data_IF_670134130419
#
_entry.id   IF_670134130419
#
_cell.length_a   1.000
_cell.length_b   1.000
_cell.length_c   1.000
_cell.angle_alpha   90.00
_cell.angle_beta   90.00
_cell.angle_gamma   90.00
#
_symmetry.space_group_name_H-M   'P 1'
#
loop_
_entity.id
_entity.type
_entity.pdbx_description
1 polymer ?
#
# COMPACT_ATOMS: atom_id res chain seq x y z
N UNK A 1 8.61 13.31 49.21
CA UNK A 1 7.95 14.33 48.63
C UNK A 1 6.94 14.47 47.45
N UNK A 2 5.87 14.21 47.65
CA UNK A 2 4.77 14.71 46.20
C UNK A 2 4.71 15.85 45.61
N UNK A 3 4.07 15.85 44.48
CA UNK A 3 3.67 16.88 43.64
C UNK A 3 4.19 16.22 42.41
N UNK A 4 3.09 16.37 40.65
CA UNK A 4 1.58 16.57 40.68
C UNK A 4 1.48 16.27 39.48
N UNK A 5 0.52 15.67 38.95
CA UNK A 5 -0.28 15.70 37.43
C UNK A 5 -0.60 16.96 36.98
N UNK A 6 -0.40 17.02 35.75
CA UNK A 6 -1.06 17.24 34.70
C UNK A 6 -1.49 16.52 33.02
N UNK A 7 -2.31 16.09 32.63
CA UNK A 7 -2.00 15.86 31.13
C UNK A 7 -3.28 16.89 30.79
N UNK A 8 -2.83 17.46 29.52
CA UNK A 8 -3.88 18.31 28.32
C UNK A 8 -5.02 16.94 28.13
N UNK A 9 -6.22 18.24 27.99
CA UNK A 9 -7.74 17.59 27.32
C UNK A 9 -7.59 17.47 26.22
N UNK A 10 -8.37 16.08 25.60
CA UNK A 10 -8.27 16.18 24.26
C UNK A 10 -9.85 17.19 23.84
N UNK A 11 -9.74 17.87 22.79
CA UNK A 11 -11.41 18.25 22.52
C UNK A 11 -11.86 17.82 21.58
N UNK A 12 -13.32 16.84 20.78
CA UNK A 12 -13.54 17.00 19.76
C UNK A 12 -13.68 17.86 18.83
N UNK A 13 -13.71 17.68 17.52
CA UNK A 13 -14.29 18.51 17.05
C UNK A 13 -15.85 18.55 16.40
N UNK A 14 -16.67 19.19 16.72
CA UNK A 14 -17.77 18.20 16.13
C UNK A 14 -18.31 19.11 15.10
N UNK A 15 -18.31 18.26 13.89
CA UNK A 15 -18.91 18.68 12.50
C UNK A 15 -20.62 18.79 12.44
N UNK A 16 -20.89 20.09 12.35
CA UNK A 16 -22.06 20.16 12.29
C UNK A 16 -23.15 19.40 10.90
N UNK A 17 -24.07 18.32 11.00
CA UNK A 17 -25.19 18.95 9.92
C UNK A 17 -26.24 19.41 10.16
N UNK A 18 -27.06 19.70 8.54
CA UNK A 18 -28.28 20.67 9.00
C UNK A 18 -29.37 20.15 9.44
N UNK A 19 -30.59 20.69 10.23
CA UNK A 19 -30.89 20.66 10.73
C UNK A 19 -32.67 20.50 9.95
N UNK A 20 -33.22 19.66 9.32
CA UNK A 20 -34.66 19.60 8.56
C UNK A 20 -35.33 20.58 9.32
N UNK A 21 -36.26 21.79 9.15
CA UNK A 21 -36.99 22.74 9.52
C UNK A 21 -38.31 22.00 9.18
N UNK A 22 -39.03 21.42 10.57
CA UNK A 22 -40.93 20.93 10.26
C UNK A 22 -41.69 22.23 10.23
N UNK A 23 -42.28 22.44 9.29
CA UNK A 23 -43.44 23.27 8.69
C UNK A 23 -44.65 22.95 9.10
N UNK A 24 -45.82 23.39 9.95
CA UNK A 24 -47.08 22.75 10.55
C UNK A 24 -48.02 22.70 9.64
N UNK A 25 -48.45 21.23 10.63
CA UNK A 25 -50.37 21.22 9.98
C UNK A 25 -51.09 23.03 9.38
N UNK A 26 -51.70 22.50 8.53
CA UNK A 26 -53.14 22.83 8.56
C UNK A 26 -54.03 21.74 7.92
N UNK A 27 -55.00 21.84 8.49
CA UNK A 27 -56.13 20.68 8.48
C UNK A 27 -57.07 21.45 7.54
N UNK A 28 -58.12 20.73 6.24
CA UNK A 28 -58.93 21.13 6.25
C UNK A 28 -59.91 19.57 5.37
N UNK A 29 -61.37 19.48 6.13
CA UNK A 29 -61.81 18.51 6.09
C UNK A 29 -62.18 18.37 4.97
N UNK A 30 -62.45 17.32 3.79
CA UNK A 30 -64.09 17.03 2.89
C UNK A 30 -63.80 15.29 3.55
N UNK A 31 -65.16 15.09 2.98
CA UNK A 31 -66.06 13.56 3.53
C UNK A 31 -65.84 12.62 2.22
N UNK A 32 -66.14 11.35 2.61
CA UNK A 32 -66.89 10.39 1.73
C UNK A 32 -65.84 10.23 0.43
N UNK A 33 -65.61 8.90 -0.14
CA UNK A 33 -66.70 7.74 0.15
C UNK A 33 -65.72 6.18 0.55
N UNK A 34 -65.72 4.97 0.88
CA UNK A 34 -65.36 3.98 0.87
C UNK A 34 -65.29 3.33 -0.13
N UNK A 35 -64.01 2.82 -0.80
CA UNK A 35 -64.16 1.56 -1.70
C UNK A 35 -62.88 1.03 -1.32
N UNK A 36 -63.37 -0.60 -1.66
CA UNK A 36 -62.99 -2.11 -0.81
C UNK A 36 -61.78 -1.93 -2.25
N UNK A 37 -60.22 -1.52 -1.54
CA UNK A 37 -59.13 -2.47 -2.46
C UNK A 37 -58.38 -3.70 -1.98
N UNK A 38 -58.68 -4.61 -2.35
CA UNK A 38 -57.81 -5.57 -2.02
C UNK A 38 -56.42 -4.98 -1.85
N UNK A 39 -56.15 -5.34 -0.64
CA UNK A 39 -54.37 -5.26 -0.31
C UNK A 39 -53.46 -7.05 -0.85
N UNK A 40 -53.02 -6.71 -2.28
CA UNK A 40 -51.72 -7.58 -2.20
C UNK A 40 -50.59 -7.11 -1.72
N UNK A 41 -50.56 -7.59 -0.42
CA UNK A 41 -49.33 -7.74 0.24
C UNK A 41 -48.52 -8.65 -0.08
N UNK A 42 -47.04 -9.01 -0.57
CA UNK A 42 -46.51 -9.88 0.00
C UNK A 42 -45.21 -10.40 -1.12
N UNK A 43 -44.94 -9.83 -1.92
CA UNK A 43 -43.38 -9.94 -2.67
C UNK A 43 -42.67 -8.62 -3.16
N UNK A 44 -43.05 -7.66 -3.30
CA UNK A 44 -42.07 -6.07 -2.79
C UNK A 44 -41.28 -6.08 -2.24
N UNK A 45 -41.17 -6.45 -1.05
CA UNK A 45 -40.45 -6.20 0.29
C UNK A 45 -39.40 -7.17 -0.02
N UNK A 46 -39.17 -8.65 -0.24
CA UNK A 46 -37.99 -9.61 -0.20
C UNK A 46 -37.09 -9.41 -1.34
N UNK A 47 -37.40 -8.33 -2.49
CA UNK A 47 -36.27 -8.03 -3.32
C UNK A 47 -35.59 -6.98 -3.22
N UNK A 48 -36.09 -5.76 -2.25
CA UNK A 48 -35.62 -4.92 -1.92
C UNK A 48 -34.35 -5.01 -0.86
N UNK A 49 -34.39 -6.49 -0.40
CA UNK A 49 -33.76 -6.99 0.97
C UNK A 49 -32.67 -7.62 0.44
N UNK A 50 -32.78 -8.11 -0.59
CA UNK A 50 -31.56 -8.91 -1.60
C UNK A 50 -30.86 -8.18 -2.10
N UNK A 51 -31.14 -6.92 -2.51
CA UNK A 51 -30.42 -6.04 -3.75
C UNK A 51 -29.65 -5.17 -2.55
N UNK A 52 -29.69 -4.78 -1.27
CA UNK A 52 -29.16 -4.27 -0.60
C UNK A 52 -28.02 -5.28 0.44
N UNK A 53 -27.63 -6.52 -0.30
CA UNK A 53 -27.23 -7.05 0.21
C UNK A 53 -26.13 -7.38 -0.54
N UNK A 54 -26.10 -6.72 -1.83
CA UNK A 54 -25.32 -6.99 -2.93
C UNK A 54 -24.18 -5.91 -2.46
N UNK A 55 -24.06 -5.14 -1.55
CA UNK A 55 -23.07 -4.37 -1.64
C UNK A 55 -21.70 -4.66 -1.39
N UNK A 56 -20.91 -4.98 -2.50
CA UNK A 56 -19.92 -5.75 -2.08
C UNK A 56 -18.86 -4.50 -1.27
N UNK A 57 -18.90 -5.07 -0.18
CA UNK A 57 -18.26 -4.33 1.03
C UNK A 57 -16.59 -3.95 0.45
N UNK A 58 -16.47 -2.58 0.26
CA UNK A 58 -14.98 -1.97 -0.16
C UNK A 58 -13.92 -3.19 0.08
N UNK A 59 -13.10 -3.76 -0.65
CA UNK A 59 -12.10 -4.47 0.41
C UNK A 59 -11.04 -3.66 0.92
N UNK A 60 -10.66 -4.36 1.98
CA UNK A 60 -9.52 -3.60 2.77
C UNK A 60 -8.37 -4.36 2.67
N UNK A 61 -7.23 -3.42 1.75
CA UNK A 61 -6.03 -4.53 1.04
C UNK A 61 -4.95 -3.77 2.56
N UNK A 62 -4.39 -4.55 2.70
CA UNK A 62 -2.65 -3.83 3.03
C UNK A 62 -2.38 -3.48 1.97
N UNK A 63 -1.56 -2.25 1.97
CA UNK A 63 -0.34 -2.24 0.86
C UNK A 63 0.33 -2.43 0.89
N UNK A 64 1.31 -3.05 1.97
CA UNK A 64 2.61 -3.38 2.51
C UNK A 64 3.21 -4.32 3.68
N UNK A 65 3.53 -5.52 3.04
CA UNK A 65 3.79 -6.22 3.73
C UNK A 65 5.00 -7.63 3.95
N UNK A 66 5.56 -8.34 4.27
CA UNK A 66 6.81 -9.18 4.00
C UNK A 66 6.00 -10.81 4.40
N UNK A 67 6.73 -11.61 4.17
CA UNK A 67 6.36 -12.99 4.25
C UNK A 67 7.83 -13.55 4.17
N UNK A 68 8.30 -14.15 5.07
CA UNK A 68 9.75 -14.85 4.78
C UNK A 68 9.71 -16.69 5.45
N UNK A 69 10.30 -17.16 4.86
CA UNK A 69 10.49 -18.64 5.27
C UNK A 69 10.24 -19.14 6.75
N UNK A 70 9.83 -19.89 7.31
CA UNK A 70 10.08 -20.74 8.42
C UNK A 70 11.45 -21.11 8.54
N UNK A 71 12.24 -21.37 10.00
CA UNK A 71 13.15 -21.70 10.29
C UNK A 71 13.71 -23.39 9.24
N UNK A 72 12.50 -24.14 9.23
CA UNK A 72 12.51 -25.34 8.79
C UNK A 72 12.35 -25.08 6.76
N UNK A 73 11.36 -24.70 6.78
CA UNK A 73 11.63 -24.19 5.39
C UNK A 73 12.83 -22.96 4.59
N UNK A 74 13.32 -22.55 5.30
CA UNK A 74 14.76 -22.00 5.24
C UNK A 74 15.83 -22.99 4.64
N UNK A 75 15.75 -24.34 5.63
CA UNK A 75 16.43 -25.55 5.57
C UNK A 75 16.81 -26.23 4.21
N UNK A 76 14.97 -26.57 3.76
CA UNK A 76 14.52 -27.12 2.51
C UNK A 76 14.42 -26.68 1.83
N UNK A 77 14.22 -25.43 1.23
CA UNK A 77 13.52 -25.02 0.00
C UNK A 77 14.03 -23.66 -0.27
N UNK A 78 13.74 -23.13 0.77
CA UNK A 78 13.68 -21.56 0.53
C UNK A 78 14.86 -20.90 1.95
N UNK A 79 16.17 -20.68 0.90
CA UNK A 79 17.23 -20.34 2.18
C UNK A 79 17.16 -18.70 2.67
N UNK A 80 17.48 -18.40 3.55
CA UNK A 80 17.78 -17.32 4.13
C UNK A 80 18.89 -16.39 3.17
N UNK A 81 18.87 -15.05 2.75
CA UNK A 81 20.41 -14.58 2.28
C UNK A 81 21.39 -14.38 3.59
N UNK A 82 22.69 -15.08 3.66
CA UNK A 82 23.78 -14.83 4.98
C UNK A 82 23.60 -13.89 5.99
N UNK A 83 23.31 -13.74 6.74
CA UNK A 83 22.60 -13.08 8.09
C UNK A 83 21.52 -12.02 7.94
N UNK A 84 20.59 -12.50 7.55
CA UNK A 84 19.15 -12.12 7.28
C UNK A 84 18.61 -13.05 7.71
N UNK A 85 18.44 -13.48 8.98
CA UNK A 85 17.99 -14.66 9.59
C UNK A 85 16.80 -13.58 10.32
N UNK A 86 15.58 -13.82 9.90
CA UNK A 86 14.71 -13.16 10.96
C UNK A 86 14.78 -13.47 12.29
N UNK A 87 14.10 -12.71 13.50
CA UNK A 87 14.03 -12.74 14.61
C UNK A 87 12.79 -12.81 15.09
N UNK A 88 11.95 -12.72 14.55
CA UNK A 88 10.33 -13.08 14.23
C UNK A 88 9.40 -13.90 13.41
N UNK A 89 8.52 -14.64 13.88
CA UNK A 89 7.75 -15.50 12.82
C UNK A 89 7.07 -14.24 11.65
N UNK A 90 6.79 -14.55 11.06
CA UNK A 90 5.96 -13.95 9.78
C UNK A 90 5.78 -14.92 8.16
N UNK A 91 5.65 -16.24 8.57
CA UNK A 91 5.32 -17.49 7.37
C UNK A 91 3.89 -16.68 7.28
N UNK A 92 3.54 -17.13 5.60
CA UNK A 92 2.26 -17.03 5.55
C UNK A 92 1.27 -17.31 6.19
N UNK A 93 1.01 -18.58 6.91
CA UNK A 93 -0.36 -18.63 7.38
C UNK A 93 -0.24 -18.02 8.96
N UNK A 94 1.09 -17.32 9.51
CA UNK A 94 0.78 -16.28 10.36
C UNK A 94 0.09 -14.92 10.03
N UNK A 95 0.76 -14.53 8.94
CA UNK A 95 -0.28 -13.42 7.93
C UNK A 95 -1.53 -13.61 8.05
N UNK A 96 -2.19 -14.77 7.25
CA UNK A 96 -3.54 -15.21 6.94
C UNK A 96 -4.36 -15.33 8.62
N UNK A 97 -3.65 -15.48 9.67
CA UNK A 97 -4.05 -15.48 11.08
C UNK A 97 -4.47 -13.94 11.47
N UNK A 98 -3.45 -13.15 11.26
CA UNK A 98 -3.25 -11.72 11.39
C UNK A 98 -4.73 -10.90 10.61
N UNK A 99 -4.16 -11.33 9.30
CA UNK A 99 -4.95 -10.77 8.22
C UNK A 99 -7.00 -10.89 8.76
N UNK A 100 -6.94 -11.96 9.17
CA UNK A 100 -8.77 -12.25 9.43
C UNK A 100 -9.00 -11.69 10.70
N UNK A 101 -7.81 -11.64 11.88
CA UNK A 101 -8.18 -10.61 12.86
C UNK A 101 -8.61 -9.36 13.01
N UNK A 102 -7.41 -8.93 11.69
CA UNK A 102 -7.62 -7.39 11.55
C UNK A 102 -8.63 -6.98 10.53
N UNK A 103 -9.54 -7.91 10.11
CA UNK A 103 -10.45 -7.79 8.78
C UNK A 103 -9.88 -7.68 7.61
N UNK A 104 -8.68 -7.78 7.31
CA UNK A 104 -7.96 -7.68 5.86
C UNK A 104 -8.85 -8.62 5.10
N UNK A 105 -8.71 -7.75 3.86
CA UNK A 105 -9.05 -9.14 2.76
C UNK A 105 -7.93 -10.04 1.43
N UNK A 106 -7.06 -8.68 1.66
CA UNK A 106 -5.71 -9.10 0.64
C UNK A 106 -5.05 -8.21 1.08
N UNK A 107 -3.49 -8.49 0.86
CA UNK A 107 -2.51 -7.47 0.75
C UNK A 107 -1.21 -8.05 -0.41
N UNK A 108 -0.28 -6.73 -0.73
CA UNK A 108 0.38 -6.75 -1.32
C UNK A 108 1.66 -7.18 -0.73
N UNK A 109 2.46 -8.41 -1.23
CA UNK A 109 3.66 -8.82 -0.48
C UNK A 109 4.87 -8.13 -1.13
N UNK A 110 5.59 -7.39 -0.64
CA UNK A 110 6.98 -6.93 -0.83
C UNK A 110 8.24 -7.87 -0.65
N UNK A 111 8.84 -8.07 -1.35
CA UNK A 111 9.90 -9.07 -1.48
C UNK A 111 10.68 -8.43 -0.21
N UNK A 112 11.14 -9.64 0.83
CA UNK A 112 11.51 -9.31 2.22
C UNK A 112 13.71 -9.67 1.78
N UNK A 113 14.21 -8.91 2.46
CA UNK A 113 15.75 -8.70 2.40
C UNK A 113 15.78 -10.37 2.87
N UNK A 114 15.25 -11.06 3.47
CA UNK A 114 15.68 -11.67 4.10
C UNK A 114 15.59 -13.05 3.19
N UNK A 115 15.36 -13.30 1.86
CA UNK A 115 15.22 -13.81 0.52
C UNK A 115 16.33 -13.22 -0.52
N UNK A 116 16.87 -11.59 -0.81
CA UNK A 116 17.22 -10.85 -1.44
C UNK A 116 16.13 -11.49 -2.97
N UNK A 117 17.07 -11.33 -4.05
CA UNK A 117 16.55 -11.55 -4.89
C UNK A 117 16.09 -13.06 -5.47
N UNK A 118 16.33 -14.03 -4.21
CA UNK A 118 15.01 -15.14 -4.55
C UNK A 118 13.77 -14.99 -4.26
N UNK A 119 13.06 -15.04 -5.11
CA UNK A 119 11.30 -14.73 -5.23
C UNK A 119 10.66 -15.93 -5.02
N UNK A 120 11.40 -17.16 -4.87
CA UNK A 120 10.97 -18.72 -4.82
C UNK A 120 9.54 -18.65 -3.96
N UNK A 121 9.93 -18.09 -2.82
CA UNK A 121 8.99 -18.64 -1.47
C UNK A 121 7.88 -17.16 -1.75
N UNK A 122 7.94 -15.97 -2.27
CA UNK A 122 7.19 -15.24 -2.18
C UNK A 122 6.07 -16.04 -3.52
N UNK A 123 6.51 -16.02 -4.54
CA UNK A 123 6.47 -16.60 -5.70
C UNK A 123 4.92 -18.29 -5.23
N UNK A 124 5.65 -18.66 -3.97
CA UNK A 124 5.19 -19.91 -4.08
C UNK A 124 4.05 -19.48 -3.44
N UNK A 125 3.96 -18.61 -2.45
CA UNK A 125 2.96 -18.02 -1.58
C UNK A 125 1.89 -17.14 -2.45
N UNK A 126 2.15 -16.58 -3.51
CA UNK A 126 1.38 -15.87 -4.36
C UNK A 126 0.45 -17.26 -5.08
N UNK A 127 1.27 -17.75 -5.79
CA UNK A 127 0.58 -19.11 -6.61
C UNK A 127 -0.68 -19.58 -5.36
N UNK A 128 -0.23 -19.92 -4.06
CA UNK A 128 -0.84 -20.34 -3.10
C UNK A 128 -2.27 -19.81 -3.10
N UNK A 129 -2.70 -18.21 -2.84
CA UNK A 129 -3.50 -17.41 -2.13
C UNK A 129 -3.76 -16.60 -2.98
N UNK A 130 -3.87 -16.40 -4.91
CA UNK A 130 -4.06 -15.77 -5.45
C UNK A 130 -4.88 -14.75 -5.50
N UNK A 131 -6.34 -14.99 -4.37
CA UNK A 131 -7.34 -13.97 -4.42
C UNK A 131 -6.92 -13.39 -3.12
N UNK A 132 -5.52 -13.90 -2.28
CA UNK A 132 -5.20 -12.62 -0.90
C UNK A 132 -4.43 -12.20 -1.41
N UNK A 133 -2.83 -12.34 -2.29
CA UNK A 133 -1.56 -11.54 -2.34
C UNK A 133 -1.87 -11.08 -3.73
N UNK A 134 -1.32 -9.85 -3.96
CA UNK A 134 -0.43 -9.46 -5.02
C UNK A 134 0.99 -9.60 -4.65
N UNK A 135 2.06 -9.50 -5.35
CA UNK A 135 3.56 -9.42 -5.07
C UNK A 135 4.40 -7.93 -5.38
N UNK A 136 4.99 -7.28 -4.80
CA UNK A 136 6.32 -5.87 -5.32
C UNK A 136 7.17 -6.97 -5.39
N UNK A 137 8.11 -6.72 -6.47
CA UNK A 137 9.55 -7.00 -6.90
C UNK A 137 10.55 -6.56 -5.94
N UNK A 138 11.57 -7.46 -6.12
CA UNK A 138 12.75 -6.25 -5.08
C UNK A 138 13.55 -6.66 -6.77
N UNK A 139 14.08 -5.13 -7.20
CA UNK A 139 14.98 -4.77 -8.17
C UNK A 139 16.14 -5.51 -8.26
N UNK A 140 17.07 -6.15 -8.70
CA UNK A 140 18.48 -6.74 -8.36
C UNK A 140 19.49 -5.36 -9.04
N UNK A 141 19.91 -4.28 -8.13
CA UNK A 141 21.23 -3.12 -9.02
C UNK A 141 22.31 -3.49 -9.25
N UNK A 142 22.24 -5.39 -9.59
CA UNK A 142 23.88 -5.99 -10.03
C UNK A 142 23.89 -5.70 -11.38
N UNK A 143 25.83 -4.75 -11.97
CA UNK A 143 25.93 -4.50 -12.84
C UNK A 143 26.43 -5.58 -13.49
N UNK A 144 25.46 -6.48 -14.12
CA UNK A 144 26.03 -7.64 -15.18
C UNK A 144 24.40 -8.05 -16.19
N UNK A 145 23.46 -6.76 -15.95
CA UNK A 145 22.65 -7.13 -17.00
C UNK A 145 21.30 -8.22 -16.29
N UNK A 146 21.59 -8.78 -15.13
CA UNK A 146 20.48 -10.06 -14.97
C UNK A 146 19.62 -9.08 -14.09
N UNK A 147 19.92 -8.14 -13.69
CA UNK A 147 18.38 -7.37 -12.88
C UNK A 147 17.30 -7.28 -14.05
N UNK A 148 17.11 -6.80 -15.05
CA UNK A 148 16.91 -6.66 -15.85
C UNK A 148 15.87 -7.63 -16.77
N UNK A 149 16.41 -8.51 -17.13
CA UNK A 149 15.99 -9.57 -17.54
C UNK A 149 15.09 -10.49 -16.26
N UNK A 150 15.79 -10.15 -14.76
CA UNK A 150 14.97 -11.08 -13.99
C UNK A 150 13.56 -10.05 -13.65
N UNK A 151 13.28 -8.96 -13.96
CA UNK A 151 12.37 -8.00 -14.06
C UNK A 151 11.51 -8.30 -14.63
N UNK A 152 11.78 -8.67 -16.06
CA UNK A 152 11.19 -8.72 -17.42
C UNK A 152 9.83 -10.42 -16.78
N UNK A 153 10.95 -11.32 -16.49
CA UNK A 153 10.22 -12.79 -15.86
C UNK A 153 9.43 -12.37 -14.51
N UNK A 154 10.14 -11.64 -13.44
CA UNK A 154 9.19 -11.82 -12.29
C UNK A 154 7.93 -10.95 -12.72
N UNK A 155 7.46 -9.64 -13.62
CA UNK A 155 6.29 -8.53 -14.01
C UNK A 155 5.00 -10.08 -14.47
N UNK A 156 5.33 -11.14 -15.03
CA UNK A 156 4.58 -12.36 -15.35
C UNK A 156 3.77 -12.13 -13.85
N UNK A 157 3.93 -12.06 -12.76
CA UNK A 157 3.82 -12.90 -11.52
C UNK A 157 3.05 -11.88 -10.59
N UNK A 158 4.13 -10.60 -10.61
CA UNK A 158 4.64 -9.64 -9.79
C UNK A 158 3.22 -8.29 -10.58
N UNK A 159 3.51 -7.51 -9.71
CA UNK A 159 2.57 -5.88 -9.91
C UNK A 159 3.36 -4.85 -9.91
N UNK A 160 4.50 -4.85 -8.78
CA UNK A 160 5.16 -3.40 -8.44
C UNK A 160 6.56 -3.89 -8.19
N UNK A 161 7.14 -2.96 -8.27
CA UNK A 161 8.98 -3.16 -8.42
C UNK A 161 8.98 -2.55 -6.87
N UNK A 162 10.46 -2.48 -6.68
CA UNK A 162 10.64 -2.06 -5.34
C UNK A 162 12.27 -2.03 -6.04
N UNK A 163 13.00 -0.11 -5.66
CA UNK A 163 14.07 -0.10 -5.21
C UNK A 163 14.22 -0.05 -3.75
N UNK A 164 15.50 -0.40 -3.41
CA UNK A 164 16.23 -0.70 -2.27
C UNK A 164 17.36 -0.13 -2.03
N UNK A 165 17.67 1.58 -2.36
CA UNK A 165 18.88 1.92 -2.47
C UNK A 165 20.00 1.61 -1.80
N UNK A 166 20.02 1.16 -0.16
CA UNK A 166 21.03 0.50 0.44
C UNK A 166 21.57 -1.09 -0.22
N UNK A 167 20.77 -1.33 -1.70
CA UNK A 167 21.14 -2.32 -2.14
C UNK A 167 22.55 -2.01 -3.43
N UNK A 168 22.46 -1.04 -3.71
CA UNK A 168 23.22 -1.00 -4.95
C UNK A 168 24.64 -0.81 -4.50
N UNK A 169 25.43 -1.47 -5.79
CA UNK A 169 26.99 -1.78 -5.14
C UNK A 169 27.69 -0.44 -4.03
N UNK A 170 28.24 0.12 -3.54
CA UNK A 170 29.08 0.95 -3.30
C UNK A 170 29.66 1.48 -3.96
N UNK A 171 29.39 2.87 -3.82
CA UNK A 171 29.72 4.31 -4.49
C UNK A 171 29.03 4.33 -5.93
N UNK A 172 27.79 3.74 -5.95
CA UNK A 172 26.78 3.73 -6.72
C UNK A 172 25.48 4.93 -6.56
N UNK A 173 25.25 4.73 -7.18
CA UNK A 173 23.26 5.76 -7.67
C UNK A 173 22.75 4.99 -8.41
N UNK A 174 20.99 5.25 -7.68
CA UNK A 174 20.22 4.55 -8.66
C UNK A 174 19.86 5.26 -9.93
N UNK A 175 20.60 6.40 -10.30
CA UNK A 175 20.70 7.04 -11.31
C UNK A 175 22.08 6.67 -12.52
N UNK A 176 22.50 5.63 -11.88
CA UNK A 176 23.41 5.03 -13.00
C UNK A 176 22.75 4.08 -14.19
N UNK A 177 23.32 3.37 -14.88
CA UNK A 177 22.73 2.59 -16.29
C UNK A 177 21.82 1.83 -15.96
N UNK A 178 22.34 1.19 -14.65
CA UNK A 178 21.43 -0.15 -14.28
C UNK A 178 20.50 0.76 -13.85
N UNK A 179 20.40 1.25 -12.71
CA UNK A 179 19.18 1.66 -12.08
C UNK A 179 18.03 2.73 -13.11
N UNK A 180 19.09 3.21 -14.08
CA UNK A 180 17.80 3.99 -15.21
C UNK A 180 17.19 2.90 -16.06
N UNK A 181 17.81 1.91 -16.39
CA UNK A 181 17.18 0.82 -17.47
C UNK A 181 16.35 0.24 -16.69
N UNK A 182 16.20 0.05 -15.14
CA UNK A 182 14.90 -0.60 -14.45
C UNK A 182 14.17 0.33 -14.20
N UNK A 183 14.50 1.66 -13.51
CA UNK A 183 13.10 2.70 -13.50
C UNK A 183 12.45 3.07 -14.64
N UNK A 184 13.46 2.68 -16.14
CA UNK A 184 12.29 3.10 -17.40
C UNK A 184 11.52 1.31 -17.66
N UNK A 185 11.71 0.23 -17.62
CA UNK A 185 11.54 -0.89 -17.89
C UNK A 185 9.91 -0.79 -16.89
N UNK A 186 10.61 -0.83 -16.00
CA UNK A 186 9.13 -0.79 -14.94
C UNK A 186 7.87 0.30 -15.47
N UNK A 187 8.58 1.35 -15.82
CA UNK A 187 7.53 2.31 -16.80
C UNK A 187 6.98 1.85 -18.13
N UNK A 188 7.80 1.03 -18.40
CA UNK A 188 7.44 0.38 -20.36
C UNK A 188 6.36 -0.65 -20.02
N UNK A 189 6.67 -1.15 -18.69
CA UNK A 189 5.98 -2.76 -18.34
C UNK A 189 4.70 -1.82 -17.49
N UNK A 190 4.31 -0.92 -17.57
CA UNK A 190 3.43 0.09 -16.91
C UNK A 190 3.01 -0.42 -15.14
N UNK A 191 4.15 -1.04 -14.70
CA UNK A 191 4.17 -1.56 -12.95
C UNK A 191 4.62 0.31 -12.37
N UNK A 192 3.76 0.10 -10.88
CA UNK A 192 4.42 0.88 -10.22
C UNK A 192 6.07 0.81 -9.17
N UNK A 193 6.99 1.59 -9.38
CA UNK A 193 8.18 1.14 -8.27
C UNK A 193 8.10 1.97 -7.48
N UNK A 194 8.52 1.10 -6.18
CA UNK A 194 8.35 1.51 -4.61
C UNK A 194 9.43 1.90 -3.90
N UNK A 195 10.48 3.12 -3.70
CA UNK A 195 11.36 3.51 -3.22
C UNK A 195 11.92 3.50 -1.65
N UNK A 196 12.96 2.63 -1.58
CA UNK A 196 12.59 2.36 0.45
C UNK A 196 14.04 3.30 0.87
N UNK A 197 13.76 4.48 0.98
CA UNK A 197 14.55 5.29 1.54
C UNK A 197 15.18 5.53 2.76
N UNK A 198 15.38 4.40 3.57
CA UNK A 198 15.93 3.46 4.97
C UNK A 198 16.82 5.29 5.79
N UNK A 199 17.65 4.80 4.87
CA UNK A 199 18.72 6.67 5.60
C UNK A 199 18.04 7.40 5.52
N UNK A 200 16.40 7.91 5.68
CA UNK A 200 16.16 9.13 4.79
C UNK A 200 15.99 9.43 3.87
N UNK A 201 15.15 10.38 2.92
CA UNK A 201 15.05 10.90 1.73
C UNK A 201 16.02 11.42 1.54
N UNK A 202 16.74 12.69 2.15
CA UNK A 202 17.61 13.22 1.99
C UNK A 202 18.77 13.76 1.48
N UNK A 203 19.34 12.16 1.45
CA UNK A 203 20.60 11.42 0.66
C UNK A 203 19.82 11.24 -0.87
N UNK A 204 18.85 11.17 -1.36
CA UNK A 204 18.46 10.18 -2.41
C UNK A 204 17.58 11.45 -3.14
N UNK A 205 17.07 12.39 -3.08
CA UNK A 205 16.12 13.01 -3.20
C UNK A 205 16.49 13.79 -4.90
N UNK A 206 18.26 14.20 -5.04
CA UNK A 206 18.60 14.93 -6.17
C UNK A 206 18.25 12.73 -7.09
N UNK A 207 18.39 12.14 -6.97
CA UNK A 207 18.41 10.70 -8.11
C UNK A 207 17.12 10.50 -8.00
N UNK A 208 16.13 10.67 -7.40
CA UNK A 208 14.71 10.46 -7.25
C UNK A 208 13.78 11.07 -8.44
N UNK A 209 14.38 12.85 -8.13
CA UNK A 209 14.08 14.27 -8.91
C UNK A 209 14.45 13.59 -10.69
N UNK A 210 15.55 13.60 -10.99
CA UNK A 210 16.40 12.83 -12.34
C UNK A 210 15.52 11.68 -12.80
N UNK A 211 15.52 10.77 -11.60
CA UNK A 211 14.84 9.58 -12.35
C UNK A 211 13.00 9.43 -13.04
N UNK A 212 12.42 10.99 -12.16
CA UNK A 212 10.85 11.50 -12.53
C UNK A 212 10.85 11.87 -13.61
N UNK A 213 11.97 13.13 -13.70
CA UNK A 213 12.14 14.12 -14.77
C UNK A 213 12.67 12.94 -16.22
N UNK A 214 13.36 12.26 -16.43
CA UNK A 214 13.68 11.73 -17.23
C UNK A 214 12.85 10.85 -17.29
N UNK A 215 11.72 10.12 -16.43
CA UNK A 215 11.13 8.66 -17.36
C UNK A 215 10.26 8.72 -16.82
N UNK A 216 9.05 9.86 -17.01
CA UNK A 216 7.91 10.15 -16.47
C UNK A 216 6.47 9.16 -16.96
N UNK A 217 6.95 8.41 -17.66
CA UNK A 217 6.08 6.96 -17.55
C UNK A 217 5.99 5.98 -16.17
N UNK A 218 7.04 6.35 -15.96
CA UNK A 218 7.22 5.25 -14.81
C UNK A 218 6.31 5.85 -12.87
N UNK A 219 5.13 5.34 -12.55
CA UNK A 219 4.78 5.71 -11.65
C UNK A 219 5.96 5.34 -9.79
N UNK A 220 5.80 6.47 -9.60
CA UNK A 220 7.01 6.12 -8.02
C UNK A 220 5.58 5.89 -7.43
N UNK A 221 6.20 4.96 -5.77
CA UNK A 221 5.81 5.14 -4.96
C UNK A 221 6.97 5.57 -3.68
N UNK A 222 6.69 5.65 -2.50
CA UNK A 222 7.49 6.36 -1.76
C UNK A 222 7.34 5.61 -0.46
N UNK A 223 8.19 4.30 0.19
CA UNK A 223 7.42 3.79 0.93
C UNK A 223 7.86 4.54 2.57
N UNK A 224 7.13 4.09 3.51
CA UNK A 224 7.88 4.66 4.94
C UNK A 224 7.60 6.28 5.07
N UNK A 225 6.62 6.67 4.33
CA UNK A 225 7.20 8.68 4.23
C UNK A 225 8.27 8.60 3.60
N UNK A 226 8.86 7.78 3.00
CA UNK A 226 10.52 8.26 2.46
C UNK A 226 11.52 7.99 3.54
N UNK A 227 10.98 7.18 4.97
CA UNK A 227 11.49 7.89 5.99
C UNK A 227 12.27 9.16 6.30
N UNK A 228 10.95 10.00 6.01
CA UNK A 228 11.61 11.37 6.35
C UNK A 228 10.58 11.42 7.80
N UNK A 229 11.53 12.25 8.44
CA UNK A 229 11.46 12.78 10.14
C UNK A 229 10.43 14.07 10.29
N UNK A 230 10.13 14.13 11.06
CA UNK A 230 9.73 15.88 11.30
C UNK A 230 10.73 16.15 11.94
N UNK A 231 11.31 17.30 11.23
CA UNK A 231 12.30 18.59 11.46
C UNK A 231 12.97 18.82 12.38
N UNK A 232 13.80 18.54 12.90
CA UNK A 232 14.30 19.68 14.39
C UNK A 232 15.78 20.12 13.87
N UNK A 233 15.74 20.20 12.88
CA UNK A 233 16.96 21.34 12.62
C UNK A 233 17.07 21.60 11.08
N UNK A 234 17.68 22.70 10.34
CA UNK A 234 17.47 23.21 9.29
C UNK A 234 17.96 22.07 8.29
N UNK A 235 18.80 21.39 8.29
CA UNK A 235 18.93 20.17 7.34
C UNK A 235 17.81 19.26 7.25
N UNK A 236 17.39 18.97 8.00
CA UNK A 236 16.08 18.03 8.25
C UNK A 236 14.72 19.18 7.70
N UNK A 237 14.64 20.24 7.98
CA UNK A 237 13.56 21.04 7.11
C UNK A 237 13.85 21.21 5.70
N UNK A 238 15.00 21.16 5.62
CA UNK A 238 15.32 21.37 3.98
C UNK A 238 14.92 19.91 3.30
N UNK A 239 15.58 18.71 3.84
CA UNK A 239 15.44 17.61 3.38
C UNK A 239 13.78 17.14 3.58
N UNK A 240 13.28 17.77 4.48
CA UNK A 240 11.26 17.60 4.36
C UNK A 240 10.98 18.15 3.55
N UNK A 241 11.33 19.74 2.98
CA UNK A 241 10.54 20.54 2.15
C UNK A 241 11.06 19.92 0.77
N UNK A 242 12.18 19.48 0.21
CA UNK A 242 12.29 18.73 -0.73
C UNK A 242 11.79 17.46 -0.90
N UNK A 243 11.08 16.75 -0.19
CA UNK A 243 10.45 15.46 0.15
C UNK A 243 8.70 16.18 -0.36
N UNK A 244 8.41 17.23 -0.11
CA UNK A 244 7.16 17.26 -0.16
C UNK A 244 7.02 18.38 -1.55
N UNK A 245 8.45 18.96 -1.92
CA UNK A 245 8.29 18.97 -3.59
C UNK A 245 8.41 18.27 -4.43
N UNK A 246 8.78 16.73 -4.02
CA UNK A 246 8.55 15.33 -4.94
C UNK A 246 6.66 15.82 -5.66
N UNK A 247 6.23 15.86 -4.83
CA UNK A 247 4.14 16.56 -5.18
C UNK A 247 4.35 17.04 -6.86
N UNK A 248 5.12 17.67 -7.49
CA UNK A 248 5.17 18.74 -8.10
C UNK A 248 5.31 17.22 -9.68
N UNK A 249 6.00 16.20 -9.26
CA UNK A 249 6.28 15.12 -9.99
C UNK A 249 4.70 14.24 -10.05
N UNK A 250 3.31 14.33 -11.24
CA UNK A 250 2.56 13.75 -11.04
C UNK A 250 1.94 12.29 -10.95
N UNK A 251 3.53 11.88 -11.34
CA UNK A 251 3.44 10.41 -11.18
C UNK A 251 4.09 9.73 -9.51
N UNK A 252 4.46 10.81 -8.77
CA UNK A 252 4.60 10.14 -7.59
C UNK A 252 3.36 10.48 -6.97
N UNK A 253 3.51 9.57 -6.07
CA UNK A 253 2.29 9.27 -5.13
C UNK A 253 2.92 9.06 -3.50
N UNK A 254 2.29 9.34 -2.51
CA UNK A 254 2.56 8.83 -0.92
C UNK A 254 1.46 7.87 -0.80
N UNK A 255 1.81 6.76 -0.11
CA UNK A 255 1.25 6.07 0.53
C UNK A 255 0.31 6.58 1.80
N UNK A 256 -0.89 7.27 1.74
CA UNK A 256 -1.55 7.68 2.63
C UNK A 256 -3.01 7.70 1.84
N UNK A 257 -3.68 6.44 2.31
CA UNK A 257 -5.18 6.42 2.34
C UNK A 257 -5.80 6.83 1.28
N UNK A 258 -5.91 5.61 0.16
CA UNK A 258 -7.56 5.76 -0.55
C UNK A 258 -6.63 6.38 -2.42
N UNK A 259 -6.12 5.85 -2.74
CA UNK A 259 -6.16 5.72 -4.27
C UNK A 259 -6.42 4.11 -4.40
N UNK A 260 -7.42 3.51 -5.01
CA UNK A 260 -7.64 2.15 -5.20
C UNK A 260 -6.34 2.11 -6.98
N UNK A 261 -5.48 1.09 -6.06
CA UNK A 261 -5.03 -0.15 -6.45
C UNK A 261 -5.75 -1.35 -6.79
N UNK A 262 -5.94 -1.16 -8.19
CA UNK A 262 -6.93 -2.16 -9.36
C UNK A 262 -6.38 -3.12 -9.28
N UNK A 263 -7.10 -4.23 -8.18
CA UNK A 263 -6.49 -5.50 -7.77
C UNK A 263 -7.14 -6.68 -9.16
#
# INVERSE_FOLDING_TARGET
>A
MALSSSSPVVAPCRFLCPRATTASRDILSFATTATRRRLLLSTATTTIAAAMAASSSCKVIDSHLHVWATPQQAKEEYPYFPGQEPTLRGDADFLLECMSEAGVDGAVIVQPINHMFDHSLVTSVLKKYPSKFVGCCLANPADDGTGIKQLEHLIEKYRAVRFNPNLWPSGQKMTNEVGRSLFSKAGELGVPLGIMTMKGVGPYIQEIEELCRDYPATTVILDHMAFCKPPTNDEEEKAFSSFLSLSRFPQCSFPHNKRSISI
#
